data_IF_354127163820
#
_entry.id   IF_354127163820
#
_cell.length_a   1.000
_cell.length_b   1.000
_cell.length_c   1.000
_cell.angle_alpha   90.00
_cell.angle_beta   90.00
_cell.angle_gamma   90.00
#
_symmetry.space_group_name_H-M   'P 1'
#
loop_
_entity.id
_entity.type
_entity.pdbx_description
1 polymer ?
#
# COMPACT_ATOMS: atom_id res chain seq x y z
N UNK A 1 -32.93 44.86 29.27
CA UNK A 1 -31.61 44.19 29.09
C UNK A 1 -31.91 42.36 28.76
N UNK A 2 -31.52 42.29 27.78
CA UNK A 2 -32.00 40.16 28.14
C UNK A 2 -30.63 39.77 28.49
N UNK A 3 -30.91 38.86 29.35
CA UNK A 3 -29.47 38.76 30.46
C UNK A 3 -29.16 37.56 29.58
N UNK A 4 -27.65 37.17 29.38
CA UNK A 4 -26.75 36.58 28.77
C UNK A 4 -27.14 35.11 29.67
N UNK A 5 -27.43 34.19 28.88
CA UNK A 5 -28.10 32.75 29.17
C UNK A 5 -26.00 32.24 29.29
N UNK A 6 -26.20 31.91 30.75
CA UNK A 6 -24.73 31.24 31.04
C UNK A 6 -24.98 29.96 31.18
N UNK A 7 -24.22 28.97 30.57
CA UNK A 7 -24.46 27.52 30.94
C UNK A 7 -22.82 27.16 31.58
N UNK A 8 -22.64 27.01 32.64
CA UNK A 8 -21.42 26.22 33.34
C UNK A 8 -20.56 27.43 33.13
N UNK A 9 -20.39 28.57 33.63
CA UNK A 9 -19.67 30.04 33.35
C UNK A 9 -19.05 30.25 31.93
N UNK A 10 -19.91 30.16 30.83
CA UNK A 10 -19.99 30.09 29.55
C UNK A 10 -21.29 30.93 29.07
N UNK A 11 -21.23 31.77 28.04
CA UNK A 11 -22.44 32.47 27.29
C UNK A 11 -23.07 31.14 26.49
N UNK A 12 -23.94 31.44 25.86
CA UNK A 12 -24.31 30.53 25.12
C UNK A 12 -23.63 30.30 23.48
N UNK A 13 -22.91 31.62 23.35
CA UNK A 13 -22.07 32.15 21.99
C UNK A 13 -20.82 31.77 22.18
N UNK A 14 -20.06 31.88 23.39
CA UNK A 14 -18.77 30.84 23.84
C UNK A 14 -18.77 29.36 23.57
N UNK A 15 -20.17 28.99 24.14
CA UNK A 15 -20.55 27.19 23.92
C UNK A 15 -20.52 26.83 22.06
N UNK A 16 -20.78 27.93 21.24
CA UNK A 16 -21.54 27.38 19.78
C UNK A 16 -20.20 27.71 19.46
N UNK A 17 -19.27 28.84 20.11
CA UNK A 17 -17.83 29.05 19.31
C UNK A 17 -16.95 27.64 19.60
N UNK A 18 -16.75 27.46 20.43
CA UNK A 18 -15.95 26.30 21.34
C UNK A 18 -16.63 25.02 20.67
N UNK A 19 -17.90 24.88 20.16
CA UNK A 19 -18.53 23.67 19.55
C UNK A 19 -17.90 23.77 17.91
N UNK A 20 -18.04 24.72 17.79
CA UNK A 20 -17.50 25.56 16.36
C UNK A 20 -15.53 24.91 16.01
N UNK A 21 -15.19 25.14 16.89
CA UNK A 21 -13.56 25.32 16.78
C UNK A 21 -13.21 23.64 17.06
N UNK A 22 -14.05 22.93 17.88
CA UNK A 22 -13.87 21.26 18.32
C UNK A 22 -14.30 20.48 17.07
N UNK A 23 -15.33 20.73 16.37
CA UNK A 23 -15.76 20.44 15.31
C UNK A 23 -14.83 20.73 14.01
N UNK A 24 -13.84 21.96 13.71
CA UNK A 24 -13.10 22.15 12.83
C UNK A 24 -11.76 21.44 12.93
N UNK A 25 -11.56 21.26 14.36
CA UNK A 25 -9.68 20.17 14.44
C UNK A 25 -10.31 19.31 14.59
N UNK A 26 -11.79 18.35 14.68
CA UNK A 26 -12.19 17.07 14.14
C UNK A 26 -12.46 16.60 12.70
N UNK A 27 -12.52 17.93 11.68
CA UNK A 27 -12.58 17.91 10.60
C UNK A 27 -11.21 17.66 10.37
N UNK A 28 -10.47 18.63 10.59
CA UNK A 28 -8.79 19.06 10.07
C UNK A 28 -8.22 17.60 10.37
N UNK A 29 -8.68 16.92 11.76
CA UNK A 29 -7.29 15.59 11.73
C UNK A 29 -7.79 14.35 10.56
N UNK A 30 -9.14 14.86 10.69
CA UNK A 30 -10.22 13.41 9.75
C UNK A 30 -9.43 13.77 8.32
N UNK A 31 -9.57 14.80 7.56
CA UNK A 31 -8.93 15.04 6.36
C UNK A 31 -7.30 14.83 6.43
N UNK A 32 -6.29 15.10 7.39
CA UNK A 32 -5.11 14.92 7.50
C UNK A 32 -4.69 13.52 7.39
N UNK A 33 -5.49 12.48 8.14
CA UNK A 33 -5.43 10.91 7.73
C UNK A 33 -5.81 10.60 6.70
N UNK A 34 -6.88 10.93 5.59
CA UNK A 34 -7.49 10.71 4.56
C UNK A 34 -6.16 10.81 3.61
N UNK A 35 -5.71 11.98 3.41
CA UNK A 35 -4.90 12.37 3.05
C UNK A 35 -3.66 12.14 3.34
N UNK A 36 -3.06 11.49 4.28
CA UNK A 36 -1.87 10.52 3.93
C UNK A 36 -2.14 9.16 4.20
N UNK A 37 -3.10 8.54 4.50
CA UNK A 37 -3.43 7.20 3.66
C UNK A 37 -3.36 7.33 2.05
N UNK A 38 -3.83 8.34 1.42
CA UNK A 38 -3.91 8.32 0.15
C UNK A 38 -2.20 8.19 -0.92
N UNK A 39 -1.79 9.68 -0.12
CA UNK A 39 -0.25 10.12 0.01
C UNK A 39 0.40 8.62 -0.45
N UNK A 40 0.84 7.66 0.74
CA UNK A 40 1.11 6.42 0.93
C UNK A 40 0.41 5.13 -0.26
N UNK A 41 -0.64 5.15 -0.98
CA UNK A 41 -0.95 4.36 -1.87
C UNK A 41 -0.30 5.14 -3.01
N UNK A 42 -0.59 6.26 -3.31
CA UNK A 42 0.24 6.51 -4.60
C UNK A 42 1.56 6.38 -4.51
N UNK A 43 2.17 7.14 -3.28
CA UNK A 43 3.75 6.44 -3.25
C UNK A 43 4.41 4.83 -3.59
N UNK A 44 2.91 3.42 -2.85
CA UNK A 44 3.28 2.05 -3.65
C UNK A 44 3.18 2.40 -4.98
N UNK A 45 1.71 2.37 -5.56
CA UNK A 45 1.91 3.00 -7.26
C UNK A 45 3.48 3.38 -7.89
N UNK A 46 3.62 4.13 -7.51
CA UNK A 46 5.18 5.04 -7.89
C UNK A 46 6.14 3.65 -7.90
N UNK A 47 6.12 3.13 -6.50
CA UNK A 47 7.44 1.91 -6.33
C UNK A 47 7.02 0.62 -6.83
N UNK A 48 5.79 0.41 -6.68
CA UNK A 48 5.68 -0.99 -8.26
C UNK A 48 6.10 -0.64 -9.13
N UNK A 49 5.88 0.62 -10.11
CA UNK A 49 6.17 0.73 -11.57
C UNK A 49 7.92 0.33 -11.52
N UNK A 50 8.46 1.24 -10.26
CA UNK A 50 10.05 1.45 -10.27
C UNK A 50 10.62 -0.22 -10.29
N UNK A 51 10.03 -1.14 -9.62
CA UNK A 51 10.36 -2.62 -9.70
C UNK A 51 9.85 -3.27 -10.24
N UNK A 52 9.03 -3.19 -10.78
CA UNK A 52 8.61 -3.76 -12.62
C UNK A 52 9.66 -3.16 -13.60
N UNK A 53 10.62 -2.16 -13.38
CA UNK A 53 11.44 -1.74 -14.29
C UNK A 53 12.44 -2.54 -14.22
N UNK A 54 13.13 -2.91 -12.69
CA UNK A 54 13.80 -3.63 -11.84
C UNK A 54 13.78 -4.95 -12.45
N UNK A 55 12.43 -5.20 -12.31
CA UNK A 55 12.63 -6.96 -12.53
C UNK A 55 12.25 -6.99 -14.04
N UNK A 56 12.35 -6.26 -14.76
CA UNK A 56 12.33 -6.41 -16.41
C UNK A 56 13.70 -6.48 -16.88
N UNK A 57 14.96 -5.50 -15.97
CA UNK A 57 16.48 -5.42 -15.96
C UNK A 57 16.99 -6.94 -15.61
N UNK A 58 16.27 -7.34 -14.76
CA UNK A 58 16.99 -8.36 -13.89
C UNK A 58 16.39 -9.55 -14.90
N UNK A 59 15.71 -9.45 -15.28
CA UNK A 59 15.18 -10.93 -16.07
C UNK A 59 15.44 -10.68 -18.09
N UNK A 60 15.96 -10.08 -18.50
CA UNK A 60 16.70 -9.96 -19.60
C UNK A 60 18.38 -10.44 -19.25
N UNK A 61 18.86 -10.33 -17.94
CA UNK A 61 20.58 -10.80 -17.69
C UNK A 61 19.96 -11.79 -17.14
N UNK A 62 18.97 -12.61 -17.12
CA UNK A 62 18.68 -13.84 -16.19
C UNK A 62 17.77 -15.06 -17.49
N UNK A 63 18.18 -14.93 -18.12
CA UNK A 63 17.34 -15.77 -19.56
C UNK A 63 16.13 -15.28 -19.12
N UNK A 64 14.94 -14.31 -19.01
CA UNK A 64 13.65 -14.36 -18.86
C UNK A 64 13.01 -15.06 -17.25
N UNK A 65 13.88 -15.31 -16.78
CA UNK A 65 13.47 -15.38 -14.85
C UNK A 65 13.67 -14.51 -13.71
N UNK A 66 12.58 -13.99 -13.39
CA UNK A 66 12.52 -13.44 -12.42
C UNK A 66 13.35 -14.02 -10.90
N UNK A 67 13.36 -12.95 -10.51
CA UNK A 67 14.18 -13.61 -8.80
C UNK A 67 12.49 -14.21 -7.87
N UNK A 68 13.72 -14.61 -7.23
CA UNK A 68 12.47 -16.34 -6.61
C UNK A 68 11.98 -15.38 -5.36
N UNK A 69 10.61 -16.02 -4.70
CA UNK A 69 9.93 -15.14 -3.61
C UNK A 69 10.44 -14.63 -2.52
N UNK A 70 10.20 -13.40 -2.02
CA UNK A 70 10.31 -12.82 -0.90
C UNK A 70 10.17 -13.45 0.24
N UNK A 71 10.81 -12.76 1.44
CA UNK A 71 10.55 -13.49 2.71
C UNK A 71 9.99 -12.41 3.45
N UNK A 72 8.36 -11.96 3.32
CA UNK A 72 8.07 -10.71 4.09
C UNK A 72 8.36 -9.24 3.03
N UNK A 73 8.47 -8.42 3.85
CA UNK A 73 9.08 -7.29 3.39
C UNK A 73 10.59 -7.12 2.75
N UNK A 74 11.54 -8.17 3.20
CA UNK A 74 12.58 -8.28 2.59
C UNK A 74 12.68 -8.39 0.93
N UNK A 75 13.84 -8.00 0.25
CA UNK A 75 14.56 -7.84 -1.39
C UNK A 75 14.10 -9.24 -1.41
N UNK A 76 13.74 -9.93 -2.69
CA UNK A 76 13.76 -10.97 -3.42
C UNK A 76 14.99 -11.29 -3.35
N UNK A 77 15.28 -13.04 -3.07
CA UNK A 77 16.39 -13.27 -3.84
C UNK A 77 16.74 -13.22 -4.83
N UNK A 78 18.05 -13.23 -5.16
CA UNK A 78 18.80 -12.64 -5.82
C UNK A 78 19.33 -11.10 -6.73
N UNK A 79 17.62 -10.51 -6.52
CA UNK A 79 17.94 -9.12 -6.88
C UNK A 79 18.54 -8.20 -6.11
N UNK A 80 19.74 -8.40 -6.96
CA UNK A 80 20.88 -7.45 -6.44
C UNK A 80 20.67 -5.85 -6.84
N UNK A 81 20.83 -4.91 -5.59
CA UNK A 81 21.38 -3.39 -5.20
C UNK A 81 21.31 -3.04 -6.69
N UNK A 82 22.14 -3.44 -7.28
CA UNK A 82 22.73 -3.42 -9.05
C UNK A 82 21.37 -2.67 -9.63
N UNK A 83 20.26 -3.35 -9.65
CA UNK A 83 18.84 -3.13 -10.37
C UNK A 83 18.12 -2.24 -9.22
N UNK A 84 18.22 -2.98 -7.78
CA UNK A 84 17.00 -1.92 -7.59
C UNK A 84 17.75 -2.26 -5.73
N UNK A 85 17.71 -0.73 -5.13
CA UNK A 85 18.01 -1.03 -3.82
C UNK A 85 16.75 -1.01 -3.30
N UNK A 86 16.52 -2.58 -2.73
CA UNK A 86 14.96 -2.51 -2.25
C UNK A 86 15.57 -1.85 -0.43
N UNK A 87 14.18 -1.67 -0.21
CA UNK A 87 13.98 -0.90 1.23
C UNK A 87 12.69 -1.22 1.85
N UNK A 88 13.04 -2.15 3.05
CA UNK A 88 12.28 -2.54 4.06
C UNK A 88 11.18 -1.84 4.48
N UNK A 89 11.42 -0.10 4.34
CA UNK A 89 10.16 0.40 4.75
C UNK A 89 9.39 0.69 3.79
N UNK A 90 9.26 0.46 2.57
CA UNK A 90 8.25 0.33 1.57
C UNK A 90 7.32 -0.51 2.06
N UNK A 91 7.37 -1.49 2.61
CA UNK A 91 6.59 -2.56 3.55
C UNK A 91 5.76 -3.11 2.23
N UNK A 92 6.56 -3.92 1.48
CA UNK A 92 6.31 -4.30 0.52
C UNK A 92 6.70 -5.79 0.57
N UNK A 93 5.19 -6.73 0.22
CA UNK A 93 5.76 -8.22 0.32
C UNK A 93 5.86 -8.32 -1.51
N UNK A 94 6.79 -9.05 -1.57
CA UNK A 94 7.38 -9.49 -3.12
C UNK A 94 6.74 -11.26 -3.51
N UNK A 95 6.00 -11.78 -3.97
CA UNK A 95 5.67 -12.88 -4.06
C UNK A 95 5.91 -13.42 -5.56
N UNK A 96 5.83 -14.36 -5.59
CA UNK A 96 5.91 -14.84 -7.24
C UNK A 96 5.17 -16.72 -7.19
N UNK A 97 4.24 -16.42 -8.04
CA UNK A 97 3.61 -18.28 -7.79
C UNK A 97 2.96 -18.34 -9.30
N UNK A 98 2.55 -19.52 -9.72
CA UNK A 98 2.54 -19.91 -10.52
C UNK A 98 0.81 -19.19 -11.18
N UNK A 99 0.83 -19.13 -12.61
CA UNK A 99 -0.15 -18.57 -13.50
C UNK A 99 -1.47 -19.85 -13.77
N UNK A 100 -1.28 -20.82 -13.65
CA UNK A 100 -1.46 -22.28 -14.10
C UNK A 100 -1.99 -22.42 -15.97
N UNK A 101 -0.96 -21.58 -16.54
CA UNK A 101 -0.39 -22.07 -17.78
C UNK A 101 0.65 -22.51 -17.92
N UNK A 102 1.50 -22.64 -16.89
CA UNK A 102 3.42 -22.82 -17.20
C UNK A 102 4.08 -21.76 -16.96
N UNK A 103 3.46 -20.79 -17.25
CA UNK A 103 3.85 -19.53 -16.32
C UNK A 103 3.85 -19.09 -14.82
N UNK A 104 4.45 -17.93 -14.75
CA UNK A 104 4.64 -17.28 -13.01
C UNK A 104 4.05 -15.71 -13.45
N UNK A 105 3.27 -15.28 -12.13
CA UNK A 105 2.88 -14.64 -12.32
C UNK A 105 3.55 -13.59 -11.03
N UNK A 106 3.75 -11.94 -11.01
CA UNK A 106 4.78 -11.67 -9.79
C UNK A 106 3.19 -10.69 -8.95
N UNK A 107 3.36 -11.08 -8.04
CA UNK A 107 2.26 -9.76 -7.20
C UNK A 107 3.63 -8.77 -6.02
N UNK A 108 2.47 -7.80 -5.36
CA UNK A 108 3.17 -7.16 -4.63
C UNK A 108 1.92 -6.86 -4.14
N UNK A 109 2.29 -7.11 -2.67
CA UNK A 109 1.45 -6.58 -1.82
C UNK A 109 1.51 -5.89 -0.60
N UNK A 110 1.23 -4.54 -0.47
CA UNK A 110 1.63 -3.25 0.05
C UNK A 110 0.93 -3.61 2.06
N UNK A 111 1.84 -3.62 2.86
CA UNK A 111 1.37 -3.95 3.83
C UNK A 111 1.15 -3.00 5.06
N UNK A 112 0.90 -1.87 4.35
CA UNK A 112 0.48 -0.49 5.10
C UNK A 112 1.77 0.42 5.52
N UNK A 113 1.36 1.27 6.28
CA UNK A 113 2.45 2.22 6.77
C UNK A 113 3.36 1.10 7.62
N UNK A 114 4.87 1.61 6.95
CA UNK A 114 5.89 0.95 8.43
C UNK A 114 5.85 1.81 9.58
N UNK A 115 5.99 0.84 10.50
CA UNK A 115 6.39 1.32 11.96
C UNK A 115 7.73 0.45 11.92
N UNK A 116 8.64 0.81 12.56
CA UNK A 116 10.10 0.23 13.26
C UNK A 116 9.47 -0.40 14.26
N UNK A 117 10.01 -2.29 14.43
CA UNK A 117 9.48 -2.76 15.47
C UNK A 117 8.27 -3.81 15.13
N UNK A 118 7.62 -3.30 14.24
CA UNK A 118 6.16 -3.86 14.39
C UNK A 118 6.54 -4.87 13.19
N UNK A 119 6.12 -6.60 13.32
CA UNK A 119 6.13 -7.44 12.00
C UNK A 119 5.35 -7.03 11.42
N UNK A 120 5.13 -7.09 10.14
CA UNK A 120 4.07 -7.21 9.01
C UNK A 120 3.67 -8.65 8.52
N UNK A 121 2.66 -8.69 7.92
CA UNK A 121 2.36 -10.00 7.59
C UNK A 121 1.34 -10.04 6.51
N UNK A 122 2.00 -10.80 5.37
CA UNK A 122 1.10 -10.57 4.20
C UNK A 122 -0.56 -11.10 4.86
N UNK A 123 -1.67 -10.27 4.01
CA UNK A 123 -2.89 -11.42 4.11
C UNK A 123 -3.15 -12.10 2.57
N UNK A 124 -2.28 -12.58 2.36
CA UNK A 124 -2.20 -13.50 0.88
C UNK A 124 -3.16 -12.76 0.20
N UNK A 125 -3.67 -11.73 -0.18
CA UNK A 125 -4.32 -11.36 -1.17
C UNK A 125 -3.91 -11.37 -2.54
N UNK A 126 -2.57 -11.67 -2.68
CA UNK A 126 -2.02 -11.94 -4.31
C UNK A 126 -2.25 -13.19 -4.15
N UNK A 127 -2.66 -14.06 -3.88
CA UNK A 127 -3.26 -15.63 -3.99
C UNK A 127 -4.39 -15.51 -4.47
N UNK A 128 -5.82 -14.92 -3.76
CA UNK A 128 -6.82 -14.33 -4.48
C UNK A 128 -7.13 -14.33 -5.93
N UNK A 129 -7.26 -14.64 -6.75
CA UNK A 129 -7.38 -14.63 -7.94
C UNK A 129 -8.35 -13.75 -8.65
N UNK A 130 -9.77 -13.28 -7.84
CA UNK A 130 -10.78 -12.41 -8.02
C UNK A 130 -10.19 -10.72 -7.56
N UNK A 131 -9.34 -11.04 -6.62
CA UNK A 131 -8.49 -9.52 -6.10
C UNK A 131 -7.72 -9.10 -6.97
N UNK A 132 -6.87 -10.12 -7.08
CA UNK A 132 -5.93 -9.72 -8.40
C UNK A 132 -6.75 -9.28 -9.51
N UNK A 133 -7.27 -9.66 -10.28
CA UNK A 133 -8.73 -9.35 -11.40
C UNK A 133 -9.15 -7.79 -10.99
N UNK A 134 -9.45 -7.51 -9.51
CA UNK A 134 -10.19 -6.50 -9.71
C UNK A 134 -9.45 -5.31 -8.88
N UNK A 135 -8.11 -5.53 -8.38
CA UNK A 135 -7.71 -5.32 -7.86
C UNK A 135 -5.98 -5.10 -7.95
N UNK A 136 -5.34 -5.47 -9.14
CA UNK A 136 -3.91 -5.72 -9.49
C UNK A 136 -3.44 -4.38 -9.97
N UNK A 137 -4.00 -3.00 -9.60
CA UNK A 137 -3.20 -2.45 -10.41
C UNK A 137 -3.12 -1.06 -9.44
N UNK A 138 -3.30 -1.77 -8.09
CA UNK A 138 -3.23 -0.73 -6.78
C UNK A 138 -4.18 -0.05 -6.66
N UNK A 139 -5.49 -0.83 -7.37
CA UNK A 139 -6.88 -0.30 -6.40
C UNK A 139 -7.17 -0.12 -5.17
N UNK A 140 -7.91 0.74 -4.42
CA UNK A 140 -8.56 0.25 -2.88
C UNK A 140 -9.87 -0.93 -2.85
N UNK A 141 -9.20 -2.08 -2.33
CA UNK A 141 -9.77 -2.79 -1.76
C UNK A 141 -10.61 -2.15 -0.86
N UNK A 142 -11.95 -3.01 -0.65
CA UNK A 142 -13.18 -2.77 0.28
C UNK A 142 -12.56 -3.58 1.61
N UNK A 143 -12.46 -2.57 2.66
CA UNK A 143 -12.02 -3.32 4.30
C UNK A 143 -10.89 -3.98 4.08
N UNK A 144 -9.72 -3.38 3.57
CA UNK A 144 -8.80 -3.67 3.26
C UNK A 144 -7.85 -2.31 3.65
N UNK A 145 -6.66 -2.50 3.85
CA UNK A 145 -5.54 -1.23 4.45
C UNK A 145 -4.30 -1.43 3.40
N UNK A 146 -4.50 -2.56 2.70
CA UNK A 146 -3.29 -3.77 2.12
C UNK A 146 -3.66 -3.02 0.10
N UNK A 147 -3.03 -3.39 -0.62
CA UNK A 147 -3.31 -3.08 -2.03
C UNK A 147 -2.34 -4.23 -2.59
N UNK A 148 -2.93 -4.29 -3.98
CA UNK A 148 -1.50 -5.46 -4.51
C UNK A 148 -1.58 -4.91 -6.00
N UNK A 149 -0.62 -5.05 -6.42
CA UNK A 149 0.00 -5.18 -7.80
C UNK A 149 0.28 -6.16 -8.45
N UNK A 150 -0.14 -6.95 -9.40
CA UNK A 150 0.41 -7.71 -10.00
C UNK A 150 0.75 -7.38 -11.20
N UNK A 151 2.20 -7.70 -11.83
CA UNK A 151 2.01 -8.25 -13.16
C UNK A 151 1.85 -9.30 -13.80
N UNK A 152 2.19 -9.59 -14.94
CA UNK A 152 2.13 -10.58 -15.71
C UNK A 152 1.19 -11.79 -15.41
N UNK A 153 0.15 -11.04 -14.93
CA UNK A 153 -1.22 -12.19 -14.77
C UNK A 153 -1.35 -13.17 -15.48
N UNK A 154 -1.08 -12.87 -17.09
CA UNK A 154 -1.24 -13.64 -18.58
C UNK A 154 -0.06 -13.81 -19.19
N UNK A 155 0.77 -13.77 -18.62
CA UNK A 155 2.50 -13.40 -19.24
C UNK A 155 2.47 -15.08 -19.98
N UNK A 156 3.17 -14.95 -21.20
CA UNK A 156 3.67 -16.56 -21.86
C UNK A 156 4.44 -16.94 -20.98
N UNK A 157 4.62 -18.24 -21.23
CA UNK A 157 5.44 -19.81 -21.22
C UNK A 157 7.00 -18.83 -21.40
N UNK A 158 7.70 -18.65 -20.17
CA UNK A 158 9.76 -18.93 -20.83
C UNK A 158 9.79 -19.73 -20.50
N UNK A 159 10.12 -20.76 -21.43
CA UNK A 159 10.61 -21.96 -21.37
C UNK A 159 12.51 -21.84 -21.43
#
# INVERSE_FOLDING_TARGET
MKGKRVIIGFTVREWILIGLFMAGIAAAAVLQTVQGREGHYKEFIRRAEIIGRALEAFARDHQGRYPGDGQNTQSPPGLSPNYLEWKEEWNIDYEVHENGRGGKYIALEYLGLYKPGQTYHSSGLTRDPEKRRLYGKGQRIPGSLNRIWVYYEEAPIFE
#
